data_IF_258991098595
#
_entry.id   IF_258991098595
#
_cell.length_a   1.000
_cell.length_b   1.000
_cell.length_c   1.000
_cell.angle_alpha   90.00
_cell.angle_beta   90.00
_cell.angle_gamma   90.00
#
_symmetry.space_group_name_H-M   'P 1'
#
loop_
_entity.id
_entity.type
_entity.pdbx_description
1 polymer ?
#
# COMPACT_ATOMS: atom_id res chain seq x y z
N UNK A 1 -0.38 3.57 15.12
CA UNK A 1 1.06 2.56 15.18
C UNK A 1 1.64 2.51 14.18
N UNK A 2 2.76 2.82 13.89
CA UNK A 2 3.86 2.64 13.21
C UNK A 2 4.98 1.66 13.68
N UNK A 3 4.52 0.53 13.51
CA UNK A 3 5.49 -0.37 13.44
C UNK A 3 7.37 -0.36 12.68
N UNK A 4 8.02 -0.33 13.88
CA UNK A 4 9.42 0.41 13.53
C UNK A 4 9.89 -0.84 12.09
N UNK A 5 9.68 -0.20 10.71
CA UNK A 5 10.49 -1.39 9.86
C UNK A 5 10.24 -0.09 8.78
N UNK A 6 11.16 0.79 8.22
CA UNK A 6 11.61 1.71 7.11
C UNK A 6 11.21 1.26 6.09
N UNK A 7 11.06 -0.04 5.95
CA UNK A 7 10.50 -0.72 4.48
C UNK A 7 9.10 -0.79 4.48
N UNK A 8 7.90 -0.62 5.45
CA UNK A 8 6.52 -1.25 5.20
C UNK A 8 5.95 -0.43 4.34
N UNK A 9 6.15 0.72 4.93
CA UNK A 9 5.14 1.84 4.12
C UNK A 9 6.51 3.01 2.97
N UNK A 10 5.83 2.70 1.65
CA UNK A 10 6.83 3.67 0.66
C UNK A 10 5.39 4.57 0.07
N UNK A 11 6.28 6.33 0.49
CA UNK A 11 5.33 7.33 0.32
C UNK A 11 6.30 8.10 0.12
N UNK A 12 6.15 9.10 -0.79
CA UNK A 12 6.94 9.79 -1.09
C UNK A 12 6.48 11.27 -0.31
N UNK A 13 5.30 11.62 0.13
CA UNK A 13 4.69 12.60 0.89
C UNK A 13 5.07 12.10 2.37
N UNK A 14 5.65 11.28 2.93
CA UNK A 14 6.12 11.09 3.91
C UNK A 14 7.65 11.69 4.36
N UNK A 15 8.12 12.47 5.00
CA UNK A 15 9.22 13.35 5.70
C UNK A 15 10.38 12.45 5.79
N UNK A 16 10.24 11.42 6.25
CA UNK A 16 11.10 10.07 6.42
C UNK A 16 11.21 9.55 5.07
N UNK A 17 10.79 9.79 3.58
CA UNK A 17 10.89 9.70 2.48
C UNK A 17 12.47 10.10 1.74
N UNK A 18 13.58 9.47 1.22
CA UNK A 18 14.68 10.06 0.51
C UNK A 18 14.15 11.13 -0.40
N UNK A 19 13.16 10.94 -1.35
CA UNK A 19 12.69 11.77 -2.31
C UNK A 19 11.71 13.00 -1.91
N UNK A 20 11.70 12.86 -0.80
CA UNK A 20 10.49 13.76 -0.06
C UNK A 20 10.88 15.48 -0.51
N UNK A 21 11.98 15.62 -0.19
CA UNK A 21 12.18 17.43 -0.24
C UNK A 21 12.29 17.21 -1.97
N UNK A 22 12.52 16.59 -2.67
CA UNK A 22 12.55 16.78 -4.13
C UNK A 22 10.81 17.02 -4.61
N UNK A 23 10.43 16.00 -3.98
CA UNK A 23 8.90 15.96 -4.56
C UNK A 23 8.17 17.28 -3.93
N UNK A 24 8.50 17.92 -3.09
CA UNK A 24 8.09 19.02 -2.60
C UNK A 24 8.52 19.79 -3.14
N UNK A 25 9.67 20.19 -4.00
CA UNK A 25 10.17 21.18 -5.04
C UNK A 25 9.40 21.62 -5.75
N UNK A 26 8.98 19.89 -6.37
CA UNK A 26 8.54 19.91 -7.98
C UNK A 26 7.07 19.98 -7.27
N UNK A 27 6.50 19.76 -6.74
CA UNK A 27 4.70 20.04 -6.37
C UNK A 27 4.15 20.89 -6.95
N UNK A 28 2.63 21.35 -6.48
CA UNK A 28 2.06 21.91 -6.24
C UNK A 28 2.14 21.88 -5.04
N UNK A 29 1.80 22.75 -3.84
CA UNK A 29 1.69 23.02 -2.43
C UNK A 29 -0.01 22.74 -2.33
N UNK A 30 -0.81 23.40 -3.54
CA UNK A 30 -2.31 23.25 -3.15
C UNK A 30 -2.94 21.85 -3.61
N UNK A 31 -2.02 20.69 -4.34
CA UNK A 31 -2.65 19.42 -4.31
C UNK A 31 -1.87 18.28 -3.50
N UNK A 32 -1.39 18.58 -2.60
CA UNK A 32 -0.67 17.51 -1.48
C UNK A 32 0.27 16.50 -2.23
N UNK A 33 0.61 15.74 -1.63
CA UNK A 33 1.95 14.54 -2.66
C UNK A 33 1.13 13.21 -3.31
N UNK A 34 -0.64 13.50 -3.74
CA UNK A 34 -1.08 12.27 -4.24
C UNK A 34 -1.37 11.58 -3.30
N UNK A 35 -2.01 10.57 -3.89
CA UNK A 35 -2.85 9.21 -3.48
C UNK A 35 -2.08 8.01 -3.79
N UNK A 36 -0.73 7.68 -3.79
CA UNK A 36 0.01 6.47 -4.47
C UNK A 36 0.49 6.62 -3.34
N UNK A 37 0.50 5.59 -2.77
CA UNK A 37 1.28 4.64 -1.42
C UNK A 37 1.89 3.11 -2.03
N UNK A 38 2.51 2.36 -1.26
CA UNK A 38 2.78 1.08 -1.40
C UNK A 38 2.91 0.56 -0.01
N UNK A 39 2.56 -0.62 0.11
CA UNK A 39 2.51 -1.23 1.95
C UNK A 39 3.67 -2.52 1.17
N UNK A 40 4.76 -2.57 2.11
CA UNK A 40 5.56 -4.04 1.63
C UNK A 40 5.28 -4.54 2.75
N UNK A 41 4.34 -5.87 2.44
CA UNK A 41 4.20 -7.22 3.13
C UNK A 41 5.14 -8.27 3.21
N UNK A 42 5.90 -8.20 2.48
CA UNK A 42 6.91 -9.38 2.29
C UNK A 42 6.66 -10.22 1.22
N UNK A 43 5.84 -10.87 1.56
CA UNK A 43 5.72 -12.35 1.13
C UNK A 43 4.29 -12.11 0.30
N UNK A 44 3.87 -12.94 -0.98
CA UNK A 44 2.35 -12.40 -1.88
C UNK A 44 1.41 -13.06 -0.68
N UNK A 45 1.81 -13.93 -0.11
CA UNK A 45 0.40 -14.54 0.91
C UNK A 45 0.03 -13.78 1.68
N UNK A 46 1.05 -12.83 2.50
CA UNK A 46 0.48 -11.71 3.51
C UNK A 46 0.05 -10.59 2.55
N UNK A 47 0.77 -10.39 1.35
CA UNK A 47 -0.25 -9.37 0.65
C UNK A 47 -1.90 -9.10 0.18
N UNK A 48 -1.72 -10.62 -0.34
CA UNK A 48 -3.45 -11.31 -0.88
C UNK A 48 -4.20 -10.98 0.29
N UNK A 49 -3.82 -12.23 1.77
CA UNK A 49 -4.58 -11.41 2.93
C UNK A 49 -5.37 -10.06 3.49
N UNK A 50 -4.05 -9.49 3.19
CA UNK A 50 -4.03 -8.28 3.59
C UNK A 50 -5.33 -7.58 2.77
N UNK A 51 -5.32 -7.55 1.29
CA UNK A 51 -5.93 -7.06 0.03
C UNK A 51 -7.69 -7.81 0.06
N UNK A 52 -7.62 -8.94 0.37
CA UNK A 52 -8.80 -9.85 0.79
C UNK A 52 -9.62 -9.42 1.73
N UNK A 53 -9.03 -8.80 3.01
CA UNK A 53 -10.23 -8.48 4.26
C UNK A 53 -10.23 -7.28 4.30
N UNK A 54 -9.42 -5.88 2.85
CA UNK A 54 -9.41 -4.67 2.59
C UNK A 54 -11.19 -4.94 1.73
N UNK A 55 -10.60 -5.91 0.31
CA UNK A 55 -11.78 -5.90 0.02
C UNK A 55 -12.75 -6.21 0.42
N UNK A 56 -12.70 -7.56 1.05
CA UNK A 56 -14.24 -8.78 1.26
C UNK A 56 -14.51 -8.65 2.70
N UNK A 57 -13.90 -7.82 3.22
CA UNK A 57 -14.68 -7.91 4.60
C UNK A 57 -14.58 -6.60 5.59
N UNK A 58 -14.41 -5.63 4.93
CA UNK A 58 -14.01 -4.41 5.06
C UNK A 58 -14.66 -2.96 4.30
N UNK A 59 -15.16 -3.26 2.75
CA UNK A 59 -14.85 -2.73 1.75
C UNK A 59 -14.02 -1.41 1.59
N UNK A 60 -12.69 -1.14 2.16
CA UNK A 60 -11.66 -0.49 1.93
C UNK A 60 -11.51 -0.13 0.46
N UNK A 61 -11.33 -1.06 -0.55
CA UNK A 61 -10.63 -1.09 -1.59
C UNK A 61 -10.95 -2.03 -2.81
N UNK A 62 -10.80 -2.20 -4.07
CA UNK A 62 -10.74 -2.97 -4.99
C UNK A 62 -9.41 -3.60 -5.48
N UNK A 63 -9.70 -4.66 -5.72
CA UNK A 63 -8.59 -5.54 -6.06
C UNK A 63 -8.35 -5.08 -7.39
N UNK A 64 -7.66 -4.59 -8.01
CA UNK A 64 -7.55 -3.95 -9.65
C UNK A 64 -6.54 -3.67 -9.53
N UNK A 65 -5.76 -3.52 -11.56
CA UNK A 65 -4.53 -3.08 -11.60
C UNK A 65 -4.76 -2.05 -12.66
N UNK A 66 -5.63 -1.35 -12.69
CA UNK A 66 -5.89 0.18 -12.90
C UNK A 66 -5.47 1.09 -11.65
N UNK A 67 -5.59 2.24 -12.38
CA UNK A 67 -5.35 3.52 -11.89
C UNK A 67 -6.43 4.65 -11.70
N UNK A 68 -6.38 5.70 -10.90
CA UNK A 68 -7.05 7.02 -11.09
C UNK A 68 -8.95 6.84 -11.18
N UNK A 69 -8.87 5.64 -10.35
CA UNK A 69 -10.80 5.59 -9.81
C UNK A 69 -11.09 6.57 -8.95
N UNK A 70 -12.23 7.32 -8.66
CA UNK A 70 -12.55 7.22 -7.46
C UNK A 70 -12.66 6.24 -6.50
N UNK A 71 -12.92 5.61 -6.46
CA UNK A 71 -12.70 4.47 -5.22
C UNK A 71 -10.99 3.81 -5.33
N UNK A 72 -10.60 3.47 -4.36
CA UNK A 72 -9.45 3.30 -3.54
C UNK A 72 -8.97 1.34 -4.41
N UNK A 73 -7.75 1.85 -5.33
CA UNK A 73 -7.44 0.21 -6.41
C UNK A 73 -6.27 -0.28 -5.44
N UNK A 74 -6.04 -1.18 -5.21
CA UNK A 74 -5.32 -2.27 -4.79
C UNK A 74 -4.33 -3.34 -5.24
N UNK A 75 -3.13 -3.59 -5.62
CA UNK A 75 -2.83 -4.53 -6.61
C UNK A 75 -1.07 -5.30 -6.28
N UNK A 76 -1.14 -6.60 -6.04
CA UNK A 76 0.35 -6.89 -5.61
C UNK A 76 0.93 -7.01 -6.62
N UNK A 77 2.11 -5.80 -6.67
CA UNK A 77 2.78 -5.49 -7.95
C UNK A 77 3.92 -6.57 -8.31
N UNK A 78 4.33 -7.29 -7.38
CA UNK A 78 5.39 -8.27 -7.30
C UNK A 78 4.76 -9.55 -8.53
N UNK A 79 3.32 -9.99 -8.54
CA UNK A 79 2.50 -10.84 -8.78
C UNK A 79 1.84 -10.47 -10.08
N UNK A 80 1.51 -9.16 -10.07
CA UNK A 80 0.91 -8.46 -11.98
C UNK A 80 1.56 -7.66 -12.66
N UNK A 81 1.60 -6.22 -11.92
CA UNK A 81 2.79 -5.20 -13.01
C UNK A 81 3.93 -5.63 -13.35
N UNK A 82 5.08 -6.46 -12.89
CA UNK A 82 6.07 -6.55 -13.18
C UNK A 82 6.78 -8.21 -12.90
N UNK A 83 5.46 -8.96 -13.38
CA UNK A 83 5.32 -10.18 -14.12
C UNK A 83 6.34 -11.02 -14.98
N UNK A 84 6.50 -9.66 -15.81
CA UNK A 84 8.04 -10.15 -16.90
C UNK A 84 9.57 -10.05 -16.52
N UNK A 85 9.51 -9.00 -15.24
CA UNK A 85 10.48 -9.08 -14.55
C UNK A 85 11.05 -10.43 -13.91
N UNK A 86 12.20 -10.84 -13.73
CA UNK A 86 13.12 -11.71 -12.95
C UNK A 86 13.49 -11.31 -12.27
N UNK A 87 13.22 -12.54 -10.99
CA UNK A 87 13.49 -12.28 -9.46
C UNK A 87 14.80 -11.12 -9.09
N UNK A 88 16.08 -11.24 -9.98
CA UNK A 88 17.03 -10.46 -9.79
C UNK A 88 16.58 -8.85 -10.01
N UNK A 89 16.35 -8.89 -11.23
CA UNK A 89 15.96 -7.17 -11.96
C UNK A 89 14.54 -6.93 -10.58
N UNK A 90 13.92 -7.68 -10.16
CA UNK A 90 12.47 -6.79 -9.36
C UNK A 90 13.55 -6.47 -7.91
N UNK A 91 14.13 -7.37 -7.47
CA UNK A 91 15.13 -6.93 -6.31
C UNK A 91 15.79 -5.61 -6.35
N UNK A 92 16.60 -5.62 -7.70
CA UNK A 92 17.31 -4.15 -8.22
C UNK A 92 16.26 -3.23 -8.43
N UNK A 93 15.56 -3.32 -8.38
CA UNK A 93 14.04 -2.25 -8.51
C UNK A 93 12.97 -2.12 -7.07
N UNK A 94 13.82 -2.85 -5.94
CA UNK A 94 13.15 -2.93 -4.77
C UNK A 94 11.78 -3.05 -4.79
N UNK A 95 11.32 -4.15 -5.66
CA UNK A 95 9.59 -5.35 -5.82
C UNK A 95 9.81 -6.19 -4.90
N UNK A 96 9.56 -6.28 -3.48
CA UNK A 96 9.49 -7.40 -3.06
C UNK A 96 8.17 -8.35 -4.00
N UNK A 97 8.11 -9.36 -2.98
CA UNK A 97 6.57 -10.34 -3.78
C UNK A 97 5.35 -10.22 -2.95
N UNK A 98 5.56 -9.21 -1.86
CA UNK A 98 4.43 -9.17 -1.03
C UNK A 98 4.32 -7.74 -1.36
N UNK A 99 4.73 -6.30 -2.43
CA UNK A 99 4.43 -5.19 -2.40
C UNK A 99 3.22 -5.16 -2.97
N UNK A 100 2.26 -4.23 -2.04
CA UNK A 100 1.17 -3.91 -2.37
C UNK A 100 0.97 -2.36 -2.55
N UNK A 101 0.17 -1.91 -3.85
CA UNK A 101 0.12 -0.77 -4.79
C UNK A 101 -1.30 -0.11 -4.20
N UNK A 102 -1.32 0.52 -3.66
CA UNK A 102 -2.63 1.74 -3.51
C UNK A 102 -2.79 2.53 -3.97
N UNK A 103 -3.49 2.90 -5.07
CA UNK A 103 -4.67 4.13 -5.62
C UNK A 103 -5.38 4.29 -4.52
N UNK A 104 -5.34 5.45 -3.66
CA UNK A 104 -6.28 5.99 -2.68
C UNK A 104 -7.32 6.60 -3.76
N UNK A 105 -8.71 6.44 -3.60
CA UNK A 105 -9.61 7.30 -3.99
C UNK A 105 -9.96 8.35 -3.03
N UNK A 106 -11.30 9.20 -3.49
CA UNK A 106 -11.92 9.99 -2.68
C UNK A 106 -13.48 9.76 -2.22
N UNK A 107 -13.93 8.29 -2.21
CA UNK A 107 -14.94 7.52 -2.01
C UNK A 107 -15.08 7.41 -0.05
N UNK A 108 -16.19 7.78 0.33
CA UNK A 108 -16.29 7.84 1.67
C UNK A 108 -15.59 9.36 2.58
N UNK A 109 -16.07 9.32 3.79
CA UNK A 109 -14.66 10.28 4.61
C UNK A 109 -13.93 9.54 5.17
N UNK A 110 -12.75 10.46 5.35
CA UNK A 110 -11.52 10.31 6.03
C UNK A 110 -11.86 9.10 7.16
N UNK A 111 -12.54 9.24 8.25
CA UNK A 111 -13.43 8.42 9.30
C UNK A 111 -13.50 6.90 9.08
N UNK A 112 -14.63 7.35 7.85
CA UNK A 112 -14.88 6.06 7.23
C UNK A 112 -13.81 4.90 6.43
N UNK A 113 -12.86 5.62 5.99
CA UNK A 113 -11.64 4.83 4.83
C UNK A 113 -10.72 4.14 6.47
N UNK A 114 -10.57 5.01 6.89
CA UNK A 114 -9.34 5.11 8.02
C UNK A 114 -9.88 3.54 8.77
N UNK A 115 -11.67 3.52 9.31
CA UNK A 115 -11.93 2.78 10.34
C UNK A 115 -12.00 1.30 9.48
N UNK A 116 -12.28 1.19 8.50
CA UNK A 116 -12.34 0.33 7.52
C UNK A 116 -10.53 -0.20 6.85
N UNK A 117 -9.81 0.91 7.03
CA UNK A 117 -8.89 0.12 7.19
C UNK A 117 -7.84 -0.76 8.73
N UNK A 118 -8.42 0.11 9.80
CA UNK A 118 -8.03 0.04 11.10
C UNK A 118 -8.56 -1.51 11.67
N UNK A 119 -9.84 -2.09 10.86
CA UNK A 119 -10.50 -3.12 11.00
C UNK A 119 -9.98 -4.23 10.72
N UNK A 120 -9.66 -4.08 9.23
CA UNK A 120 -8.89 -5.14 8.42
C UNK A 120 -7.01 -5.33 9.49
N UNK A 121 -6.61 -4.24 9.27
CA UNK A 121 -5.50 -4.54 10.42
C UNK A 121 -5.84 -5.04 11.83
N UNK A 122 -6.62 -4.98 12.45
CA UNK A 122 -6.92 -5.57 13.57
C UNK A 122 -7.04 -7.17 13.49
N UNK A 123 -7.88 -7.77 12.01
CA UNK A 123 -8.10 -9.17 11.90
C UNK A 123 -7.23 -9.53 11.85
N UNK A 124 -6.08 -9.19 10.83
CA UNK A 124 -4.98 -9.88 9.97
C UNK A 124 -3.77 -9.86 11.30
N UNK A 125 -3.91 -9.06 12.53
CA UNK A 125 -3.36 -9.04 13.90
C UNK A 125 -3.64 -10.44 14.44
N UNK A 126 -5.00 -10.80 14.31
CA UNK A 126 -5.39 -11.96 15.51
C UNK A 126 -4.86 -13.27 14.30
N UNK A 127 -5.10 -12.71 13.39
CA UNK A 127 -4.42 -14.46 12.49
C UNK A 127 -2.73 -14.99 12.53
N UNK A 128 -2.50 -13.95 13.48
CA UNK A 128 -0.77 -14.05 13.76
C UNK A 128 0.06 -13.63 12.61
N UNK A 129 -0.18 -13.11 11.87
CA UNK A 129 0.62 -12.40 10.76
C UNK A 129 1.24 -11.36 10.87
N UNK A 130 0.81 -10.44 11.96
CA UNK A 130 1.77 -9.09 12.20
C UNK A 130 2.47 -9.25 13.60
N UNK A 131 2.28 -10.23 14.56
CA UNK A 131 3.47 -10.70 15.42
C UNK A 131 4.97 -11.23 15.09
N UNK A 132 5.54 -9.90 15.43
CA UNK A 132 7.09 -10.36 15.23
C UNK A 132 7.47 -10.90 16.58
N UNK A 133 8.45 -12.00 16.71
CA UNK A 133 8.99 -11.96 17.90
C UNK A 133 9.93 -10.91 17.62
#
# INVERSE_FOLDING_TARGET
>A
MITNGQNQVIYPGLEDHPDHDLLKSISNKDYGYGGMLCLDMETEARAYKLMNLLQNHTQFGLMAVSLGYYETLMSCSGSSTSSEMNEEERALAGISPGLVRMSVGYSGTLEQRWAQFEKALSRLQDSGLLSKN
#
